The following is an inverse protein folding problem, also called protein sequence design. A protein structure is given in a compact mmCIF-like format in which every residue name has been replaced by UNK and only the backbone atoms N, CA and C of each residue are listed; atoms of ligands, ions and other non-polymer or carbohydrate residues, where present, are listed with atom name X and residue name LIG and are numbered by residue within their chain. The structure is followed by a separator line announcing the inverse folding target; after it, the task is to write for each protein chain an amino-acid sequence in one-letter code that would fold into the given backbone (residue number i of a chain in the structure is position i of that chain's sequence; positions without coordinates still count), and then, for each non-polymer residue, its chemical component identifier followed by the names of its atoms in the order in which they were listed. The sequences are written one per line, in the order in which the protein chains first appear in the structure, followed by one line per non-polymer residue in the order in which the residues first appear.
data_IF_615576013644
#
_entry.id   IF_615576013644
#
_cell.length_a   1.000
_cell.length_b   1.000
_cell.length_c   1.000
_cell.angle_alpha   90.00
_cell.angle_beta   90.00
_cell.angle_gamma   90.00
#
_symmetry.space_group_name_H-M   'P 1'
#
loop_
_entity.id
_entity.type
_entity.pdbx_description
1 polymer ?
#
# COMPACT_ATOMS: atom_id res chain seq x y z
N UNK A 1 -10.94 1.73 -15.85
CA UNK A 1 -10.91 3.15 -14.53
C UNK A 1 -9.21 2.83 -14.32
N UNK A 2 -8.26 4.17 -14.26
CA UNK A 2 -6.99 4.51 -13.36
C UNK A 2 -7.32 4.61 -12.58
N UNK A 3 -6.86 3.61 -11.53
CA UNK A 3 -6.71 3.78 -9.86
C UNK A 3 -5.20 4.12 -10.07
N UNK A 4 -5.28 4.93 -10.00
CA UNK A 4 -3.34 5.30 -9.19
C UNK A 4 -3.40 5.02 -8.29
N UNK A 5 -2.11 3.72 -8.22
CA UNK A 5 -1.65 3.41 -7.36
C UNK A 5 -1.31 4.49 -5.59
N UNK A 6 -2.14 3.82 -4.71
CA UNK A 6 -2.20 4.84 -3.56
C UNK A 6 -0.77 4.97 -3.33
N UNK A 7 0.25 5.92 -3.33
CA UNK A 7 1.72 6.15 -2.93
C UNK A 7 1.90 6.11 -0.97
N UNK A 8 2.69 5.43 -0.16
CA UNK A 8 2.33 5.70 1.06
C UNK A 8 4.13 6.14 1.10
N UNK A 9 4.23 7.62 1.29
CA UNK A 9 5.85 7.74 1.72
C UNK A 9 6.23 7.46 3.18
N UNK A 10 5.26 7.75 4.38
CA UNK A 10 5.77 7.30 5.95
C UNK A 10 5.34 8.36 6.61
N UNK A 11 6.35 8.78 7.61
CA UNK A 11 5.79 10.22 8.26
C UNK A 11 4.91 9.57 9.15
N UNK A 12 4.66 10.90 10.46
CA UNK A 12 3.94 10.79 11.73
C UNK A 12 2.18 11.00 11.31
N UNK A 13 1.25 10.00 10.59
CA UNK A 13 0.08 10.74 10.44
C UNK A 13 -0.20 9.25 10.05
N UNK A 14 -0.91 9.10 11.48
CA UNK A 14 -1.37 7.44 11.80
C UNK A 14 -2.88 7.42 11.25
N UNK A 15 -3.72 8.85 10.99
CA UNK A 15 -5.08 8.67 9.74
C UNK A 15 -4.94 8.51 8.49
N UNK A 16 -3.48 9.17 7.96
CA UNK A 16 -3.75 8.75 6.65
C UNK A 16 -2.77 6.97 6.54
N UNK A 17 -2.40 6.65 7.30
CA UNK A 17 -1.36 5.30 7.54
C UNK A 17 -2.63 4.38 7.71
N UNK A 18 -3.77 4.38 8.36
CA UNK A 18 -4.73 3.88 7.91
C UNK A 18 -5.83 3.62 7.09
N UNK A 19 -5.90 5.04 6.71
CA UNK A 19 -6.83 4.98 5.18
C UNK A 19 -6.32 4.17 4.27
N UNK A 20 -4.75 4.19 3.96
CA UNK A 20 -3.68 3.63 3.36
C UNK A 20 -4.09 2.50 2.95
N UNK A 21 -4.20 1.80 4.42
CA UNK A 21 -4.42 0.25 4.66
C UNK A 21 -5.34 0.06 4.03
N UNK A 22 -6.30 0.36 4.53
CA UNK A 22 -7.48 -0.22 4.29
C UNK A 22 -8.08 0.04 2.61
N UNK A 23 -7.41 1.00 1.76
CA UNK A 23 -7.76 1.49 0.49
C UNK A 23 -6.71 -0.11 -0.26
N UNK A 24 -5.72 -0.07 0.35
CA UNK A 24 -4.65 -1.86 -0.04
C UNK A 24 -5.66 -2.61 0.17
N UNK A 25 -6.61 -2.88 1.21
CA UNK A 25 -7.09 -4.47 1.36
C UNK A 25 -7.97 -3.80 0.40
N UNK A 26 -9.00 -3.23 0.06
CA UNK A 26 -10.17 -3.28 -1.10
C UNK A 26 -9.62 -3.59 -2.41
N UNK A 27 -8.22 -2.66 -2.45
CA UNK A 27 -6.95 -3.56 -4.24
C UNK A 27 -6.99 -4.61 -4.24
N UNK A 28 -6.46 -5.46 -3.09
CA UNK A 28 -6.09 -6.60 -2.96
C UNK A 28 -7.29 -7.76 -3.47
N UNK A 29 -8.70 -7.47 -2.84
CA UNK A 29 -9.69 -8.26 -2.54
C UNK A 29 -10.14 -8.20 -3.83
N UNK A 30 -10.60 -6.59 -4.79
CA UNK A 30 -10.99 -6.79 -6.33
C UNK A 30 -9.61 -7.46 -6.79
N UNK A 31 -8.58 -7.10 -6.65
CA UNK A 31 -7.79 -7.93 -7.68
C UNK A 31 -7.94 -8.92 -7.77
N UNK A 32 -8.04 -10.27 -6.55
CA UNK A 32 -8.20 -11.49 -6.15
C UNK A 32 -6.98 -11.82 -5.69
N UNK A 33 -5.89 -10.89 -5.13
CA UNK A 33 -4.56 -11.25 -5.20
C UNK A 33 -4.52 -12.54 -4.05
N UNK A 34 -3.80 -13.44 -4.06
CA UNK A 34 -2.76 -14.50 -3.23
C UNK A 34 -1.96 -13.39 -2.57
N UNK A 35 -1.25 -14.06 -1.07
CA UNK A 35 -0.81 -13.76 -0.01
C UNK A 35 0.83 -13.27 -0.56
N UNK A 36 1.16 -13.58 -1.75
CA UNK A 36 2.03 -13.47 -2.24
C UNK A 36 2.27 -12.31 -3.27
N UNK A 37 1.18 -12.42 -3.99
CA UNK A 37 0.95 -11.03 -4.35
C UNK A 37 0.51 -10.10 -4.28
N UNK A 38 -0.17 -9.97 -2.35
CA UNK A 38 -0.03 -8.40 -1.68
C UNK A 38 1.40 -8.22 -1.14
N UNK A 39 1.73 -9.33 -1.15
CA UNK A 39 3.42 -8.71 -0.35
C UNK A 39 4.11 -7.77 -1.50
N UNK A 40 4.17 -8.42 -2.78
CA UNK A 40 4.49 -7.77 -4.04
C UNK A 40 4.21 -6.45 -4.19
N UNK A 41 2.63 -6.02 -4.30
CA UNK A 41 2.00 -5.41 -4.85
C UNK A 41 2.34 -4.04 -3.69
N UNK A 42 1.62 -4.40 -1.82
CA UNK A 42 1.82 -3.47 -1.36
C UNK A 42 3.47 -2.68 -0.86
N UNK A 43 4.20 -4.05 -1.39
CA UNK A 43 5.75 -3.17 -1.33
C UNK A 43 6.45 -1.95 -2.66
N UNK A 44 5.29 -2.54 -3.67
CA UNK A 44 5.45 -1.67 -4.64
C UNK A 44 5.37 -0.13 -4.81
N UNK A 45 4.31 -0.16 -3.65
CA UNK A 45 3.71 1.75 -3.66
C UNK A 45 4.41 2.09 -2.49
N UNK A 46 5.36 1.86 -1.50
CA UNK A 46 5.75 2.51 -0.69
C UNK A 46 6.74 3.38 -1.66
N UNK A 47 7.07 4.24 -0.81
CA UNK A 47 7.76 5.75 -0.63
C UNK A 47 8.77 6.20 0.02
N UNK A 48 9.77 6.94 0.07
CA UNK A 48 10.64 7.96 0.89
C UNK A 48 10.96 6.28 2.16
N UNK A 49 10.49 7.01 3.38
CA UNK A 49 10.52 6.65 4.57
C UNK A 49 10.29 5.58 4.40
N UNK A 50 8.67 5.02 4.42
CA UNK A 50 8.35 3.84 4.46
C UNK A 50 9.22 2.42 3.61
N UNK A 51 9.50 3.38 2.14
CA UNK A 51 10.24 2.43 1.30
C UNK A 51 11.81 1.64 2.00
N UNK A 52 12.25 2.66 2.97
CA UNK A 52 13.51 2.55 3.33
C UNK A 52 13.19 1.82 4.96
N UNK A 53 11.98 1.58 5.67
CA UNK A 53 11.52 1.47 6.42
C UNK A 53 11.65 -0.23 6.66
N UNK A 54 10.56 -0.71 5.41
CA UNK A 54 10.76 -1.99 4.25
C UNK A 54 11.81 -2.52 4.36
N UNK A 55 12.50 -2.08 3.14
CA UNK A 55 13.86 -2.64 3.00
C UNK A 55 14.91 -3.32 4.13
#
# INVERSE_FOLDING_TARGET
MKHKPTLFTGGYNPKGAVKWVEEMEIIFEVMGCTEEHKITLGTSVLREEANQWWK
#
